data_IF_955734622591
#
_entry.id   IF_955734622591
#
_cell.length_a   1.000
_cell.length_b   1.000
_cell.length_c   1.000
_cell.angle_alpha   90.00
_cell.angle_beta   90.00
_cell.angle_gamma   90.00
#
_symmetry.space_group_name_H-M   'P 1'
#
loop_
_entity.id
_entity.type
_entity.pdbx_description
1 polymer ?
#
# COMPACT_ATOMS: atom_id res chain seq x y z
N UNK A 1 15.69 -10.48 -2.06
CA UNK A 1 15.12 -8.99 -2.52
C UNK A 1 15.32 -7.95 -1.51
N UNK A 2 15.55 -8.27 -0.63
CA UNK A 2 16.18 -7.16 0.95
C UNK A 2 14.70 -5.93 1.23
N UNK A 3 13.75 -6.50 0.65
CA UNK A 3 12.12 -6.04 1.11
C UNK A 3 12.36 -5.55 2.27
N UNK A 4 12.36 -4.83 3.54
CA UNK A 4 11.68 -4.34 4.80
C UNK A 4 10.15 -4.48 5.16
N UNK A 5 9.33 -3.65 3.82
CA UNK A 5 7.93 -3.29 3.99
C UNK A 5 7.02 -4.37 2.88
N UNK A 6 5.65 -4.41 3.84
CA UNK A 6 5.00 -5.24 3.22
C UNK A 6 3.56 -4.09 2.58
N UNK A 7 2.70 -3.92 2.04
CA UNK A 7 1.35 -3.23 2.16
C UNK A 7 0.08 -4.52 1.25
N UNK A 8 -0.98 -4.71 1.76
CA UNK A 8 -1.93 -5.38 0.90
C UNK A 8 -2.94 -4.58 0.91
N UNK A 9 -4.11 -4.22 0.13
CA UNK A 9 -5.35 -3.52 -0.21
C UNK A 9 -6.22 -4.17 0.77
N UNK A 10 -6.25 -5.47 1.66
CA UNK A 10 -7.08 -5.76 2.37
C UNK A 10 -6.44 -6.10 3.58
N UNK A 11 -6.78 -5.95 5.05
CA UNK A 11 -6.54 -6.20 6.28
C UNK A 11 -6.03 -7.55 5.73
N UNK A 12 -5.13 -8.73 6.32
CA UNK A 12 -4.34 -9.84 6.18
C UNK A 12 -4.81 -10.30 6.97
N UNK A 13 -4.40 -11.99 7.01
CA UNK A 13 -4.76 -12.88 7.84
C UNK A 13 -3.42 -12.36 8.93
N UNK A 14 -4.16 -12.84 10.60
CA UNK A 14 -3.31 -12.64 11.62
C UNK A 14 -2.46 -13.24 11.71
N UNK A 15 -2.36 -14.27 11.09
CA UNK A 15 -0.79 -15.12 11.26
C UNK A 15 0.54 -14.61 10.29
N UNK A 16 -0.12 -14.05 9.41
CA UNK A 16 0.78 -12.69 7.97
C UNK A 16 1.36 -12.09 9.17
N UNK A 17 0.58 -11.54 10.17
CA UNK A 17 1.16 -10.23 10.92
C UNK A 17 2.09 -10.44 11.60
N UNK A 18 1.39 -11.79 12.46
CA UNK A 18 2.62 -12.55 13.26
C UNK A 18 3.97 -13.04 12.75
N UNK A 19 3.65 -13.21 11.47
CA UNK A 19 4.96 -13.43 10.54
C UNK A 19 5.98 -12.16 10.32
N UNK A 20 5.43 -11.33 10.10
CA UNK A 20 6.11 -10.19 10.05
C UNK A 20 6.25 -9.18 11.32
N UNK A 21 5.54 -9.68 12.54
CA UNK A 21 6.54 -8.95 13.49
C UNK A 21 8.07 -10.13 14.19
N UNK A 22 7.32 -11.48 13.54
CA UNK A 22 8.74 -12.07 14.03
C UNK A 22 9.59 -11.81 13.09
N UNK A 23 9.95 -11.72 11.97
CA UNK A 23 10.70 -11.13 10.54
C UNK A 23 11.26 -9.94 10.98
N UNK A 24 10.59 -9.04 11.71
CA UNK A 24 10.78 -7.48 10.94
C UNK A 24 10.60 -6.98 9.94
N UNK A 25 9.60 -7.37 9.52
CA UNK A 25 9.01 -6.82 8.11
C UNK A 25 7.93 -5.53 8.94
N UNK A 26 8.30 -4.19 8.45
CA UNK A 26 7.02 -3.42 8.27
C UNK A 26 5.75 -3.51 7.72
N UNK A 27 4.71 -2.68 8.46
CA UNK A 27 3.69 -3.24 8.11
C UNK A 27 2.68 -1.99 7.65
N UNK A 28 1.90 -1.88 6.42
CA UNK A 28 1.07 -0.91 6.06
C UNK A 28 -0.20 -1.76 5.92
N UNK A 29 -1.22 -1.61 6.53
CA UNK A 29 -2.39 -2.07 7.27
C UNK A 29 -3.79 -1.54 6.76
N UNK A 30 -4.41 -1.80 5.75
CA UNK A 30 -5.39 -1.11 5.20
C UNK A 30 -6.43 -1.42 4.85
N UNK A 31 -7.87 -0.21 5.02
CA UNK A 31 -9.07 -0.70 5.06
C UNK A 31 -9.16 -1.43 3.84
N UNK A 32 -10.37 -2.31 3.82
CA UNK A 32 -10.93 -2.67 1.90
C UNK A 32 -11.62 -1.57 1.48
N UNK A 33 -11.19 -0.93 0.77
CA UNK A 33 -11.99 -0.05 0.17
C UNK A 33 -11.33 0.60 -1.33
N UNK A 34 -11.82 0.08 -2.45
CA UNK A 34 -11.05 0.81 -3.39
C UNK A 34 -11.79 1.40 -4.62
N UNK A 35 -11.60 2.43 -5.19
CA UNK A 35 -11.97 3.24 -5.46
C UNK A 35 -13.51 3.91 -5.40
N UNK A 36 -14.08 3.19 -4.58
CA UNK A 36 -15.44 3.28 -3.64
C UNK A 36 -15.49 3.48 -1.99
N UNK A 37 -15.29 4.91 -1.40
CA UNK A 37 -15.69 4.62 -0.09
C UNK A 37 -16.90 4.02 0.31
N UNK A 38 -16.33 3.71 1.46
CA UNK A 38 -17.37 2.87 2.43
C UNK A 38 -18.65 4.22 3.16
N UNK A 39 -19.58 3.65 3.08
CA UNK A 39 -20.44 5.35 3.86
C UNK A 39 -19.97 5.23 5.54
N UNK A 40 -20.03 6.78 5.89
CA UNK A 40 -19.84 6.77 7.36
C UNK A 40 -20.28 5.88 8.69
N UNK A 41 -21.53 4.77 8.29
CA UNK A 41 -21.83 3.86 9.29
C UNK A 41 -20.88 2.73 8.70
N UNK A 42 -20.96 2.51 7.66
CA UNK A 42 -20.32 1.17 7.07
C UNK A 42 -18.32 1.24 7.12
N UNK A 43 -18.29 2.23 7.01
CA UNK A 43 -16.53 2.65 7.53
C UNK A 43 -16.17 2.83 8.67
N UNK A 44 -17.05 3.07 9.11
CA UNK A 44 -16.57 3.43 11.08
C UNK A 44 -17.01 2.14 11.71
N UNK A 45 -17.55 1.14 11.60
CA UNK A 45 -17.43 -0.26 11.88
C UNK A 45 -16.06 -0.78 11.66
N UNK A 46 -16.04 -1.00 10.09
CA UNK A 46 -14.56 -1.61 9.87
C UNK A 46 -13.24 -1.19 10.60
N UNK A 47 -13.42 -0.18 10.90
CA UNK A 47 -12.04 0.83 10.67
C UNK A 47 -12.01 0.22 12.22
N UNK A 48 -13.20 0.11 13.22
CA UNK A 48 -12.65 -0.05 14.94
C UNK A 48 -12.89 -1.40 14.77
N UNK A 49 -13.17 -2.54 13.72
CA UNK A 49 -12.57 -4.03 14.14
C UNK A 49 -11.93 -4.29 13.46
N UNK A 50 -10.98 -3.72 12.46
CA UNK A 50 -9.46 -3.75 11.76
C UNK A 50 -8.87 -3.29 12.90
N UNK A 51 -8.87 -2.21 13.43
CA UNK A 51 -7.68 -1.27 14.58
C UNK A 51 -8.18 -2.70 16.07
N UNK A 52 -9.31 -3.02 16.61
CA UNK A 52 -9.63 -3.64 17.21
C UNK A 52 -8.34 -5.09 17.55
N UNK A 53 -8.63 -5.60 16.19
CA UNK A 53 -7.50 -7.04 15.94
C UNK A 53 -6.29 -6.56 15.87
N UNK A 54 -5.80 -5.77 15.01
CA UNK A 54 -4.48 -5.22 14.54
C UNK A 54 -3.64 -4.61 15.11
N UNK A 55 -4.17 -4.04 16.40
CA UNK A 55 -3.25 -2.42 16.86
C UNK A 55 -1.97 -2.76 17.79
N UNK A 56 -2.52 -4.07 18.18
CA UNK A 56 -1.33 -4.76 18.88
C UNK A 56 0.04 -5.93 18.42
N UNK A 57 -0.20 -5.26 16.72
CA UNK A 57 0.91 -6.01 15.64
C UNK A 57 2.24 -4.90 16.25
N UNK A 58 3.53 -4.87 16.34
CA UNK A 58 4.63 -3.44 16.66
C UNK A 58 4.88 -3.43 15.15
N UNK A 59 4.85 -4.66 13.79
CA UNK A 59 5.12 -4.49 12.40
C UNK A 59 3.92 -3.52 11.71
N UNK A 60 2.91 -2.75 12.24
CA UNK A 60 2.18 -2.15 11.36
C UNK A 60 2.81 -0.74 12.17
N UNK A 61 2.93 -0.12 11.00
CA UNK A 61 3.76 1.51 11.23
C UNK A 61 2.66 2.48 10.92
N UNK A 62 1.92 2.17 9.77
CA UNK A 62 0.78 3.39 9.29
C UNK A 62 -0.62 2.41 9.27
N UNK A 63 -1.48 3.30 9.18
CA UNK A 63 -2.94 2.45 8.99
C UNK A 63 -3.14 3.27 7.48
N UNK A 64 -4.27 2.75 6.34
CA UNK A 64 -4.45 3.24 5.43
C UNK A 64 -6.03 3.20 5.43
N UNK A 65 -6.91 4.16 5.05
CA UNK A 65 -8.09 4.05 4.82
C UNK A 65 -8.38 3.74 3.65
N UNK A 66 -8.13 2.87 2.76
CA UNK A 66 -8.61 2.67 1.27
C UNK A 66 -7.87 2.94 0.63
N UNK A 67 -8.23 2.41 -0.63
CA UNK A 67 -7.11 2.72 -1.86
C UNK A 67 -7.48 3.78 -2.82
N UNK A 68 -7.46 4.40 -3.78
CA UNK A 68 -7.62 5.10 -5.01
C UNK A 68 -9.05 5.90 -4.92
N UNK A 69 -9.18 6.42 -4.43
CA UNK A 69 -10.10 7.00 -3.82
C UNK A 69 -11.16 6.60 -3.05
N UNK A 70 -11.29 5.09 -2.66
CA UNK A 70 -11.75 4.35 -1.52
C UNK A 70 -11.87 4.69 0.02
N UNK A 71 -11.58 6.17 0.35
CA UNK A 71 -11.30 6.14 1.40
C UNK A 71 -12.51 7.31 1.47
N UNK A 72 -12.88 7.22 2.76
CA UNK A 72 -13.71 8.34 3.90
C UNK A 72 -12.96 8.94 4.85
N UNK A 73 -12.51 10.26 4.47
CA UNK A 73 -11.89 10.94 5.29
C UNK A 73 -12.33 11.57 6.78
N UNK A 74 -14.12 11.66 6.57
CA UNK A 74 -14.71 11.38 7.78
C UNK A 74 -14.50 10.55 8.85
N UNK A 75 -14.08 8.97 8.92
CA UNK A 75 -13.48 8.16 9.30
C UNK A 75 -11.87 8.35 10.00
N UNK A 76 -11.19 8.85 9.77
CA UNK A 76 -9.76 9.50 10.23
C UNK A 76 -9.36 9.38 11.42
N UNK A 77 -10.70 10.34 12.02
CA UNK A 77 -10.27 10.53 13.45
C UNK A 77 -10.81 9.53 14.38
N UNK A 78 -11.14 8.15 13.62
CA UNK A 78 -11.67 6.67 14.29
C UNK A 78 -10.22 5.93 14.43
N UNK A 79 -9.60 5.89 13.53
CA UNK A 79 -7.93 5.51 13.80
C UNK A 79 -7.39 6.27 14.84
N UNK A 80 -7.34 7.30 14.62
CA UNK A 80 -6.15 8.27 16.24
C UNK A 80 -7.41 7.55 17.43
N UNK A 81 -8.43 7.38 17.60
CA UNK A 81 -9.42 7.15 18.66
C UNK A 81 -9.14 5.72 19.16
N UNK A 82 -8.94 5.05 18.47
CA UNK A 82 -9.19 3.62 18.32
C UNK A 82 -7.42 3.28 18.69
N UNK A 83 -6.27 3.50 17.59
CA UNK A 83 -5.05 3.04 17.83
C UNK A 83 -4.19 3.87 19.07
N UNK A 84 -4.13 3.55 20.25
CA UNK A 84 -3.40 4.69 21.66
C UNK A 84 -1.87 4.70 20.83
N UNK A 85 -1.37 4.40 19.68
CA UNK A 85 0.02 4.69 19.22
C UNK A 85 -0.36 5.98 18.38
N UNK A 86 -1.64 6.09 18.32
CA UNK A 86 -2.11 7.10 16.96
C UNK A 86 -0.82 7.05 16.02
N UNK A 87 -0.47 5.87 15.20
CA UNK A 87 0.05 5.48 14.52
C UNK A 87 -0.86 6.52 13.23
N UNK A 88 0.02 7.28 12.10
CA UNK A 88 -0.69 7.94 11.05
C UNK A 88 -1.03 6.95 10.03
N UNK A 89 -2.26 7.86 9.41
CA UNK A 89 -3.39 7.29 8.53
C UNK A 89 -3.03 8.27 7.24
N UNK A 90 -3.10 7.05 5.93
CA UNK A 90 -2.79 7.47 4.97
C UNK A 90 -3.72 6.83 4.10
N UNK A 91 -3.90 8.03 2.94
CA UNK A 91 -4.87 8.12 1.83
C UNK A 91 -4.14 7.54 0.14
N UNK A 92 -3.60 6.32 0.02
CA UNK A 92 -2.88 5.51 -0.75
C UNK A 92 -3.52 6.69 -2.34
N UNK A 93 -2.36 7.03 -3.38
CA UNK A 93 -2.21 7.60 -4.14
C UNK A 93 -2.38 9.18 -4.22
N UNK A 94 -3.22 9.88 -2.69
CA UNK A 94 -3.27 10.93 -2.81
C UNK A 94 -2.35 11.77 -2.08
N UNK A 95 -2.00 13.29 -2.07
CA UNK A 95 -1.21 13.61 -1.58
C UNK A 95 -1.48 14.43 -0.31
N UNK A 96 -2.04 13.79 0.75
CA UNK A 96 -3.06 13.90 1.86
C UNK A 96 -1.50 14.43 3.28
N UNK A 97 -2.06 15.50 3.67
CA UNK A 97 -1.18 16.26 5.28
C UNK A 97 0.67 16.16 4.96
N UNK A 98 0.97 15.46 5.47
CA UNK A 98 2.82 15.67 5.40
C UNK A 98 2.96 14.24 4.03
N UNK A 99 2.14 13.42 3.81
CA UNK A 99 2.97 12.28 2.44
C UNK A 99 2.08 12.20 1.30
N UNK A 100 3.46 12.24 0.85
CA UNK A 100 2.58 12.05 -0.97
C UNK A 100 3.00 10.25 -1.16
N UNK A 101 1.55 9.76 -1.27
CA UNK A 101 1.56 8.56 -1.85
C UNK A 101 1.10 8.36 -3.06
N UNK A 102 1.90 9.25 -3.80
CA UNK A 102 1.44 8.80 -5.01
C UNK A 102 1.46 7.88 -5.94
N UNK A 103 0.71 7.13 -6.63
CA UNK A 103 0.96 5.84 -7.09
C UNK A 103 1.45 6.22 -9.01
N UNK A 104 2.71 5.47 -9.05
CA UNK A 104 3.03 5.09 -10.82
C UNK A 104 3.45 6.58 -10.93
N UNK A 105 4.55 6.84 -10.34
CA UNK A 105 4.95 8.18 -10.47
C UNK A 105 6.24 7.85 -11.68
N UNK A 106 6.09 8.91 -12.89
CA UNK A 106 6.93 8.74 -13.63
C UNK A 106 8.25 8.77 -13.45
N UNK A 107 9.54 8.32 -13.93
CA UNK A 107 11.01 8.49 -13.27
C UNK A 107 11.33 9.92 -12.89
N UNK A 108 11.13 10.88 -13.99
CA UNK A 108 11.11 12.26 -13.44
C UNK A 108 10.46 12.75 -12.37
N UNK A 109 8.99 12.44 -12.10
CA UNK A 109 7.80 13.42 -12.16
C UNK A 109 8.77 13.77 -10.31
N UNK A 110 9.05 12.08 -9.71
CA UNK A 110 9.66 12.35 -8.42
C UNK A 110 10.75 13.60 -8.19
N UNK A 111 11.35 13.78 -9.30
CA UNK A 111 12.53 15.25 -9.12
C UNK A 111 11.54 16.27 -8.87
N UNK A 112 10.84 16.39 -9.23
CA UNK A 112 9.76 17.88 -9.31
C UNK A 112 9.38 17.72 -8.28
N UNK A 113 8.51 16.63 -7.80
CA UNK A 113 8.10 16.67 -6.05
C UNK A 113 8.88 16.80 -5.04
N UNK A 114 10.27 16.35 -5.22
CA UNK A 114 11.31 16.75 -4.01
C UNK A 114 11.38 18.17 -4.25
N UNK A 115 11.71 18.93 -5.73
CA UNK A 115 12.26 20.42 -5.54
C UNK A 115 11.22 21.36 -5.33
N UNK A 116 10.13 21.09 -5.21
CA UNK A 116 8.80 22.16 -5.08
C UNK A 116 8.19 21.56 -3.63
N UNK A 117 8.55 20.85 -2.88
CA UNK A 117 7.86 19.66 -2.14
C UNK A 117 8.49 19.64 -0.56
N UNK A 118 7.96 20.04 0.68
CA UNK A 118 8.27 19.55 1.43
C UNK A 118 7.79 18.16 2.33
N UNK A 119 6.73 17.46 1.52
CA UNK A 119 6.28 16.18 2.25
C UNK A 119 6.99 15.36 1.92
N UNK A 120 7.02 14.42 2.75
CA UNK A 120 7.73 12.51 2.63
C UNK A 120 6.89 12.07 1.65
N UNK A 121 8.14 11.72 0.49
CA UNK A 121 7.08 11.08 -0.56
C UNK A 121 7.75 10.06 -0.53
N UNK A 122 6.13 8.70 -0.98
CA UNK A 122 6.73 7.44 -0.32
C UNK A 122 5.29 7.00 -1.13
N UNK A 123 5.47 6.32 -2.66
CA UNK A 123 4.67 6.05 -3.72
C UNK A 123 4.19 4.55 -2.68
N UNK A 124 3.48 4.33 -2.72
CA UNK A 124 2.20 3.15 -2.66
C UNK A 124 2.11 2.39 -3.57
N UNK A 125 2.41 2.41 -4.55
CA UNK A 125 2.50 1.30 -5.77
C UNK A 125 3.00 2.08 -6.84
N UNK A 126 4.22 1.42 -7.87
CA UNK A 126 5.18 1.98 -8.30
C UNK A 126 5.56 0.55 -9.35
N UNK A 127 6.32 0.96 -10.96
CA UNK A 127 6.80 0.28 -11.28
C UNK A 127 6.07 -1.05 -11.54
N UNK A 128 4.46 -1.13 -12.25
CA UNK A 128 3.13 -1.77 -12.32
C UNK A 128 4.22 -2.81 -13.31
N UNK A 129 4.28 -4.08 -13.17
CA UNK A 129 4.67 -5.26 -13.99
C UNK A 129 3.50 -5.09 -15.21
N UNK A 130 2.69 -4.77 -15.75
CA UNK A 130 2.00 -5.07 -16.86
C UNK A 130 1.82 -3.51 -16.74
N UNK A 131 2.00 -2.25 -16.53
CA UNK A 131 1.62 -1.06 -17.42
C UNK A 131 3.16 -0.79 -17.87
N UNK A 132 4.25 -0.66 -17.01
CA UNK A 132 5.37 -0.48 -17.01
C UNK A 132 6.36 -1.46 -17.65
N UNK A 133 6.02 -2.51 -18.33
CA UNK A 133 6.07 -3.40 -19.52
C UNK A 133 7.49 -4.01 -19.25
N UNK A 134 7.99 -3.65 -17.88
CA UNK A 134 9.54 -4.04 -17.49
C UNK A 134 9.47 -5.08 -16.63
N UNK A 135 8.27 -5.47 -15.77
CA UNK A 135 8.15 -6.43 -14.77
C UNK A 135 9.47 -6.31 -13.63
N UNK A 136 9.48 -4.55 -13.24
CA UNK A 136 10.58 -4.69 -12.40
C UNK A 136 11.87 -4.07 -12.87
N UNK A 137 11.91 -4.07 -14.18
CA UNK A 137 12.97 -3.78 -14.99
C UNK A 137 13.40 -2.12 -14.83
N UNK A 138 14.34 -1.78 -13.84
CA UNK A 138 14.42 -0.23 -13.99
C UNK A 138 14.42 -0.15 -12.24
N UNK A 139 14.28 -0.36 -11.67
CA UNK A 139 14.09 -0.25 -10.06
C UNK A 139 15.28 0.38 -9.95
N UNK A 140 16.98 0.12 -10.05
CA UNK A 140 17.68 0.31 -9.47
C UNK A 140 17.84 1.88 -9.79
N UNK A 141 17.78 2.01 -10.69
CA UNK A 141 17.59 3.93 -11.55
C UNK A 141 16.80 4.67 -10.87
N UNK A 142 14.82 4.17 -10.11
CA UNK A 142 14.09 4.61 -9.67
C UNK A 142 14.85 4.75 -8.12
N UNK A 143 15.40 3.47 -7.78
CA UNK A 143 15.51 3.26 -6.52
C UNK A 143 17.01 4.39 -6.68
N UNK A 144 18.16 4.44 -6.80
CA UNK A 144 19.31 5.45 -6.77
C UNK A 144 19.09 6.88 -6.92
N UNK A 145 18.05 7.19 -7.95
CA UNK A 145 17.06 8.66 -7.84
C UNK A 145 16.24 8.97 -6.38
N UNK A 146 15.46 8.27 -6.23
CA UNK A 146 14.91 8.43 -5.23
C UNK A 146 15.97 8.60 -3.66
N UNK A 147 16.18 7.49 -3.80
CA UNK A 147 17.11 7.79 -2.10
C UNK A 147 18.08 8.87 -2.29
N UNK A 148 18.33 9.84 -3.02
CA UNK A 148 19.28 10.68 -2.90
C UNK A 148 18.21 11.79 -2.40
N UNK A 149 17.49 11.97 -2.36
CA UNK A 149 16.50 13.05 -1.78
C UNK A 149 15.96 12.68 -0.19
N UNK A 150 16.04 13.29 0.42
CA UNK A 150 15.74 13.06 2.24
C UNK A 150 14.25 12.82 2.58
N UNK A 151 13.75 13.17 1.89
CA UNK A 151 11.87 13.39 2.15
C UNK A 151 11.14 11.64 1.32
N UNK A 152 12.81 11.34 0.38
CA UNK A 152 12.03 9.97 0.63
C UNK A 152 11.80 8.73 1.55
N UNK A 153 11.04 8.01 1.71
CA UNK A 153 10.74 7.49 2.67
C UNK A 153 10.91 5.78 2.26
N UNK A 154 10.84 5.74 0.72
CA UNK A 154 10.68 4.22 0.51
C UNK A 154 9.41 4.26 -0.27
N UNK A 155 8.85 2.66 -1.34
CA UNK A 155 8.16 2.45 -1.80
C UNK A 155 7.84 1.13 -2.32
N UNK A 156 6.44 1.13 -2.50
CA UNK A 156 6.41 -0.33 -2.65
C UNK A 156 5.62 -0.95 -3.81
N UNK A 157 6.70 -1.72 -4.31
CA UNK A 157 5.88 -2.38 -5.49
C UNK A 157 4.86 -3.33 -6.29
N UNK A 158 4.34 -2.58 -7.47
CA UNK A 158 2.94 -3.63 -7.41
C UNK A 158 3.35 -4.20 -8.45
N UNK A 159 3.23 -5.59 -8.61
CA UNK A 159 2.80 -6.17 -7.14
C UNK A 159 4.18 -7.53 -7.08
N UNK A 160 4.15 -8.07 -5.92
CA UNK A 160 5.45 -8.75 -5.72
C UNK A 160 5.12 -9.98 -6.45
N UNK A 161 3.82 -10.43 -6.74
CA UNK A 161 3.44 -11.99 -7.62
C UNK A 161 2.14 -12.07 -8.27
N UNK A 162 2.21 -12.42 -9.48
CA UNK A 162 1.25 -12.31 -10.26
C UNK A 162 -0.06 -12.87 -9.67
N UNK A 163 -0.82 -12.12 -9.97
CA UNK A 163 -2.50 -12.35 -8.77
C UNK A 163 -3.57 -12.90 -9.40
N UNK A 164 -3.11 -14.13 -10.50
CA UNK A 164 -3.85 -15.06 -11.09
C UNK A 164 -4.69 -16.08 -10.10
N UNK A 165 -5.70 -16.44 -10.27
CA UNK A 165 -6.71 -17.09 -9.60
C UNK A 165 -6.80 -18.77 -10.46
N UNK A 166 -6.07 -19.53 -9.78
CA UNK A 166 -6.66 -20.40 -10.19
C UNK A 166 -7.74 -21.11 -9.99
N UNK A 167 -8.71 -21.56 -11.22
CA UNK A 167 -9.61 -21.76 -11.48
C UNK A 167 -10.37 -22.98 -10.87
N UNK A 168 -10.55 -23.40 -9.81
CA UNK A 168 -11.11 -25.01 -9.82
C UNK A 168 -12.31 -25.45 -10.78
N UNK A 169 -13.32 -24.31 -11.25
CA UNK A 169 -14.50 -25.05 -12.41
C UNK A 169 -13.51 -25.13 -13.54
N UNK A 170 -12.82 -24.71 -14.41
CA UNK A 170 -11.83 -24.78 -15.24
C UNK A 170 -10.86 -25.85 -15.28
N UNK A 171 -10.50 -27.08 -14.30
CA UNK A 171 -9.60 -27.92 -14.38
C UNK A 171 -8.48 -27.18 -14.01
N UNK A 172 -8.00 -26.38 -12.89
CA UNK A 172 -6.87 -25.47 -12.74
C UNK A 172 -6.18 -24.65 -13.49
N UNK A 173 -6.68 -23.75 -14.42
CA UNK A 173 -6.01 -22.77 -15.48
C UNK A 173 -6.08 -21.95 -14.36
N UNK A 174 -5.20 -20.88 -14.72
CA UNK A 174 -5.30 -20.05 -14.01
C UNK A 174 -5.70 -18.94 -14.59
N UNK A 175 -6.96 -17.95 -14.46
CA UNK A 175 -8.01 -17.00 -14.36
C UNK A 175 -6.90 -16.05 -15.18
N UNK A 176 -6.10 -15.87 -16.55
CA UNK A 176 -5.47 -15.11 -17.43
C UNK A 176 -6.74 -14.06 -18.01
N UNK A 177 -7.87 -13.76 -17.91
CA UNK A 177 -8.63 -13.07 -18.83
C UNK A 177 -8.93 -11.82 -18.00
N UNK A 178 -7.93 -11.84 -16.64
CA UNK A 178 -8.28 -10.48 -15.90
C UNK A 178 -6.55 -9.53 -16.10
N UNK A 179 -6.50 -8.53 -17.10
CA UNK A 179 -5.57 -8.22 -17.44
C UNK A 179 -4.29 -7.62 -16.63
N UNK A 180 -4.85 -7.47 -14.77
CA UNK A 180 -3.78 -7.46 -14.00
C UNK A 180 -2.97 -8.32 -13.43
N UNK A 181 -3.82 -10.05 -13.93
CA UNK A 181 -3.21 -11.32 -13.47
C UNK A 181 -1.65 -11.27 -13.45
N UNK A 182 -1.08 -10.89 -14.32
CA UNK A 182 0.58 -11.47 -14.42
C UNK A 182 1.24 -9.80 -14.22
N UNK A 183 0.72 -9.19 -12.97
CA UNK A 183 1.50 -7.81 -12.84
C UNK A 183 3.00 -8.21 -11.70
N UNK A 184 2.97 -9.66 -11.58
CA UNK A 184 4.12 -9.75 -10.59
C UNK A 184 5.70 -9.30 -10.89
N UNK A 185 6.24 -9.05 -10.11
CA UNK A 185 8.01 -8.91 -10.45
C UNK A 185 8.84 -9.95 -10.02
N UNK A 186 8.07 -11.35 -9.60
CA UNK A 186 8.63 -12.76 -9.02
C UNK A 186 7.48 -13.86 -9.63
#
# INVERSE_FOLDING_TARGET
MNMNAVRSHYPPDEHFLDACDSLGLLYIDELAGWQNAYDTVTGSKLVKEMIARDVNHPCIVLWSNGNEGGWNIATDKLFYRYDPQRRHVIHPWADFDELDTHHYPAYLTGVGRFTNGYKVFMPTEFMHGLYDQGHGAGLEDFWARYTAHPLFAGGFLWAYSDEAVRRTDCNGILDSEDYNAPDGIV
#
